data_IF_603511515110
#
_entry.id   IF_603511515110
#
_cell.length_a   1.000
_cell.length_b   1.000
_cell.length_c   1.000
_cell.angle_alpha   90.00
_cell.angle_beta   90.00
_cell.angle_gamma   90.00
#
_symmetry.space_group_name_H-M   'P 1'
#
loop_
_entity.id
_entity.type
_entity.pdbx_description
1 polymer ?
#
# COMPACT_ATOMS: atom_id res chain seq x y z
N UNK A 1 -15.54 7.71 0.14
CA UNK A 1 -15.08 7.90 1.66
C UNK A 1 -13.72 6.49 1.96
N UNK A 2 -14.72 5.34 1.32
CA UNK A 2 -14.12 3.53 1.47
C UNK A 2 -13.19 3.91 0.62
N UNK A 3 -12.78 4.03 -0.39
CA UNK A 3 -11.34 4.04 -1.38
C UNK A 3 -10.31 4.66 -0.56
N UNK A 4 -10.78 5.94 0.16
CA UNK A 4 -9.50 7.09 0.50
C UNK A 4 -9.25 5.89 1.68
N UNK A 5 -10.27 5.69 2.76
CA UNK A 5 -9.82 4.98 3.90
C UNK A 5 -8.92 3.80 3.74
N UNK A 6 -9.44 3.02 2.61
CA UNK A 6 -8.39 1.60 1.77
C UNK A 6 -7.20 1.91 1.41
N UNK A 7 -6.71 3.07 0.67
CA UNK A 7 -5.64 3.56 0.49
C UNK A 7 -4.73 4.03 1.57
N UNK A 8 -5.02 5.02 2.51
CA UNK A 8 -4.64 5.20 3.89
C UNK A 8 -4.03 4.25 4.34
N UNK A 9 -5.01 3.60 4.78
CA UNK A 9 -4.59 2.30 5.39
C UNK A 9 -3.50 1.27 5.22
N UNK A 10 -3.40 1.33 3.70
CA UNK A 10 -2.24 0.67 3.23
C UNK A 10 -0.88 1.33 3.03
N UNK A 11 -0.93 2.59 3.25
CA UNK A 11 -0.09 3.49 2.99
C UNK A 11 0.77 3.41 4.37
N UNK A 12 -0.59 3.93 5.46
CA UNK A 12 0.27 3.70 7.02
C UNK A 12 1.04 2.67 7.40
N UNK A 13 0.06 1.42 7.26
CA UNK A 13 1.02 0.03 7.59
C UNK A 13 2.21 0.03 7.21
N UNK A 14 2.54 0.29 5.55
CA UNK A 14 4.10 -0.04 4.76
C UNK A 14 4.91 1.18 5.57
N UNK A 15 4.53 2.25 5.94
CA UNK A 15 4.68 3.16 6.75
C UNK A 15 5.44 2.62 8.02
N UNK A 16 4.78 2.32 8.87
CA UNK A 16 5.02 1.70 10.15
C UNK A 16 5.94 0.51 9.72
N UNK A 17 5.66 -0.62 9.47
CA UNK A 17 6.67 -1.38 9.16
C UNK A 17 8.50 -1.05 8.53
N UNK A 18 7.96 0.07 7.60
CA UNK A 18 9.94 1.14 7.21
C UNK A 18 10.49 1.43 8.88
N UNK A 19 9.06 2.19 9.33
CA UNK A 19 9.87 2.46 11.02
C UNK A 19 10.26 1.36 11.71
N UNK A 20 9.65 0.38 12.22
CA UNK A 20 9.76 -0.97 12.72
C UNK A 20 11.67 -1.40 12.27
N UNK A 21 11.79 -1.73 10.95
CA UNK A 21 12.34 -2.34 10.59
C UNK A 21 13.93 -1.54 10.69
N UNK A 22 13.84 -0.26 10.50
CA UNK A 22 14.50 1.10 10.89
C UNK A 22 15.16 0.79 12.20
N UNK A 23 14.05 0.71 13.15
CA UNK A 23 14.80 0.74 14.67
C UNK A 23 15.42 -1.16 14.83
N UNK A 24 14.74 -2.65 13.93
CA UNK A 24 15.61 -3.39 14.24
C UNK A 24 17.02 -3.77 13.32
N UNK A 25 16.76 -3.21 12.18
CA UNK A 25 18.15 -3.10 11.09
C UNK A 25 19.27 -2.30 11.30
N UNK A 26 19.45 -1.44 12.78
CA UNK A 26 20.51 -0.63 12.51
C UNK A 26 21.60 -0.30 11.80
N UNK A 27 22.50 -1.84 11.72
CA UNK A 27 23.21 -2.10 11.13
C UNK A 27 23.57 -2.02 9.43
N UNK A 28 21.86 -2.25 9.10
CA UNK A 28 22.31 -2.67 7.20
C UNK A 28 22.02 -1.53 6.56
N UNK A 29 21.79 -1.01 5.24
CA UNK A 29 22.03 -0.37 4.91
C UNK A 29 20.13 0.11 4.83
N UNK A 30 20.39 1.81 4.70
CA UNK A 30 18.80 2.58 5.03
C UNK A 30 17.38 1.67 3.43
N UNK A 31 18.56 1.26 2.41
CA UNK A 31 17.56 0.37 0.92
C UNK A 31 17.74 -0.73 1.28
N UNK A 32 18.41 -1.36 1.89
CA UNK A 32 18.08 -2.77 2.30
C UNK A 32 17.14 -3.19 3.82
N UNK A 33 16.63 -2.08 4.12
CA UNK A 33 15.71 -1.92 5.18
C UNK A 33 14.10 -1.71 4.00
N UNK A 34 14.54 -0.56 3.89
CA UNK A 34 13.27 -0.37 3.24
C UNK A 34 12.81 -1.21 1.74
N UNK A 35 13.49 -2.14 1.30
CA UNK A 35 13.60 -3.36 0.57
C UNK A 35 12.69 -4.37 1.46
N UNK A 36 13.05 -4.31 2.61
CA UNK A 36 12.50 -5.65 3.25
C UNK A 36 11.16 -5.25 3.82
N UNK A 37 11.17 -3.85 3.99
CA UNK A 37 9.70 -3.32 4.74
C UNK A 37 9.19 -3.58 3.40
N UNK A 38 8.93 -3.27 2.09
CA UNK A 38 8.25 -3.30 1.60
C UNK A 38 8.09 -4.95 1.02
N UNK A 39 8.79 -5.77 1.15
CA UNK A 39 8.79 -7.28 0.82
C UNK A 39 7.75 -8.07 2.09
N UNK A 40 8.02 -7.41 3.22
CA UNK A 40 6.92 -8.11 4.25
C UNK A 40 6.02 -7.66 4.29
N UNK A 41 5.47 -6.37 4.02
CA UNK A 41 4.00 -5.70 3.25
C UNK A 41 3.55 -5.82 2.15
N UNK A 42 4.04 -6.08 0.98
CA UNK A 42 3.62 -6.64 -0.08
C UNK A 42 2.75 -7.50 -0.14
N UNK A 43 3.13 -9.10 0.74
CA UNK A 43 2.57 -10.20 0.64
C UNK A 43 0.96 -9.65 1.37
N UNK A 44 0.25 -8.74 2.14
CA UNK A 44 -0.18 -8.76 3.08
C UNK A 44 -1.43 -7.60 1.76
N UNK A 45 -0.80 -6.34 1.74
CA UNK A 45 -1.21 -5.40 0.52
C UNK A 45 -1.68 -6.11 -0.73
N UNK A 46 -1.18 -7.27 -1.30
CA UNK A 46 -2.06 -7.85 -2.35
C UNK A 46 -2.78 -9.21 -1.78
N UNK A 47 -2.71 -9.53 -0.99
CA UNK A 47 -3.74 -10.19 -0.47
C UNK A 47 -5.02 -9.37 -0.37
N UNK A 48 -4.65 -8.28 0.71
CA UNK A 48 -5.70 -7.46 0.63
C UNK A 48 -6.54 -6.73 -0.31
N UNK A 49 -5.92 -6.95 -1.51
CA UNK A 49 -6.32 -6.27 -2.83
C UNK A 49 -7.14 -7.48 -3.69
N UNK A 50 -6.22 -8.25 -3.45
CA UNK A 50 -7.03 -9.15 -4.67
C UNK A 50 -8.45 -9.85 -4.21
N UNK A 51 -8.51 -9.84 -2.42
CA UNK A 51 -9.84 -10.53 -2.23
C UNK A 51 -10.76 -9.42 -2.33
N UNK A 52 -10.49 -8.27 -2.29
CA UNK A 52 -11.48 -6.77 -2.34
C UNK A 52 -11.63 -6.52 -3.72
N UNK A 53 -11.02 -6.67 -4.99
CA UNK A 53 -11.23 -6.68 -6.09
C UNK A 53 -11.88 -7.64 -6.08
N UNK A 54 -11.73 -9.07 -6.34
CA UNK A 54 -12.76 -10.70 -6.20
C UNK A 54 -14.20 -9.77 -5.91
N UNK A 55 -14.50 -9.44 -4.49
CA UNK A 55 -15.36 -9.10 -4.14
C UNK A 55 -16.19 -8.33 -4.70
N UNK A 56 -15.61 -7.50 -5.31
CA UNK A 56 -16.08 -6.10 -5.88
C UNK A 56 -16.66 -6.59 -7.29
N UNK A 57 -15.53 -7.56 -7.91
CA UNK A 57 -16.18 -7.95 -9.15
C UNK A 57 -17.64 -8.52 -9.39
N UNK A 58 -17.01 -9.27 -8.14
CA UNK A 58 -19.18 -10.58 -7.97
C UNK A 58 -20.25 -9.22 -8.17
N UNK A 59 -19.91 -8.04 -7.35
CA UNK A 59 -20.78 -7.07 -7.20
C UNK A 59 -21.40 -6.62 -8.52
N UNK A 60 -20.54 -6.13 -9.62
CA UNK A 60 -20.75 -5.75 -10.82
C UNK A 60 -21.20 -7.32 -11.23
N UNK A 61 -20.81 -8.42 -11.31
CA UNK A 61 -21.70 -9.61 -12.01
C UNK A 61 -22.89 -9.96 -11.77
N UNK A 62 -23.29 -9.93 -10.00
CA UNK A 62 -24.24 -10.67 -9.54
C UNK A 62 -25.38 -9.34 -8.59
N UNK A 63 -24.69 -7.72 -8.80
CA UNK A 63 -25.53 -6.85 -7.96
C UNK A 63 -26.40 -6.17 -8.79
N UNK A 64 -26.91 -6.32 -9.64
CA UNK A 64 -27.40 -5.53 -10.77
C UNK A 64 -27.04 -3.99 -10.55
N UNK A 65 -28.42 -3.57 -11.61
CA UNK A 65 -27.96 -2.30 -12.44
C UNK A 65 -27.50 -0.90 -11.63
N UNK A 66 -28.02 -0.88 -10.82
CA UNK A 66 -28.13 0.40 -9.50
C UNK A 66 -26.81 -0.36 -8.79
N UNK A 67 -26.16 -1.16 -8.52
CA UNK A 67 -25.05 -1.62 -7.63
C UNK A 67 -23.52 -1.55 -8.69
N UNK A 68 -24.01 -1.86 -9.89
CA UNK A 68 -23.11 -1.78 -10.98
C UNK A 68 -22.20 -0.43 -10.97
N UNK A 69 -23.08 0.43 -10.87
CA UNK A 69 -22.09 1.91 -11.60
C UNK A 69 -21.46 2.19 -10.22
N UNK A 70 -21.83 2.28 -9.01
CA UNK A 70 -21.11 1.81 -7.74
C UNK A 70 -19.94 1.33 -7.63
N UNK A 71 -19.91 -0.14 -8.01
CA UNK A 71 -19.08 -1.03 -8.09
C UNK A 71 -17.71 -0.93 -8.87
N UNK A 72 -18.14 -0.30 -10.46
CA UNK A 72 -17.48 -0.17 -11.50
C UNK A 72 -16.26 1.06 -10.82
N UNK A 73 -17.14 2.11 -10.13
CA UNK A 73 -16.33 3.40 -9.53
C UNK A 73 -15.26 2.56 -8.28
N UNK A 74 -16.08 2.07 -7.69
CA UNK A 74 -14.85 1.30 -6.81
C UNK A 74 -13.59 0.69 -6.81
N UNK A 75 -13.84 -0.24 -8.35
CA UNK A 75 -12.76 -1.04 -9.02
C UNK A 75 -11.50 0.14 -9.34
N UNK A 76 -11.77 0.83 -9.96
CA UNK A 76 -11.20 1.75 -10.29
C UNK A 76 -10.38 2.87 -9.70
N UNK A 77 -10.87 2.91 -8.30
CA UNK A 77 -10.78 3.61 -7.03
C UNK A 77 -9.66 2.57 -6.48
N UNK A 78 -9.77 0.99 -6.65
CA UNK A 78 -9.33 0.06 -5.85
C UNK A 78 -8.01 0.12 -6.44
N UNK A 79 -8.39 0.11 -7.60
CA UNK A 79 -6.68 -0.86 -8.69
C UNK A 79 -5.99 0.99 -8.77
N UNK A 80 -6.30 2.14 -8.93
CA UNK A 80 -5.53 3.03 -8.54
C UNK A 80 -4.90 3.34 -6.84
N UNK A 81 -5.61 2.88 -6.12
CA UNK A 81 -5.46 3.24 -4.42
C UNK A 81 -4.09 1.93 -4.40
N UNK A 82 -4.09 0.89 -5.19
CA UNK A 82 -3.54 -0.04 -4.58
C UNK A 82 -1.92 0.19 -5.35
N UNK A 83 -1.94 0.25 -6.81
CA UNK A 83 -0.67 1.12 -7.15
C UNK A 83 -0.03 2.52 -6.69
N UNK A 84 -0.81 3.26 -6.72
CA UNK A 84 -0.38 3.89 -5.66
C UNK A 84 0.57 3.57 -4.39
N UNK A 85 -0.27 2.87 -3.86
CA UNK A 85 0.42 2.32 -2.21
C UNK A 85 1.75 2.04 -2.90
N UNK A 86 1.84 0.74 -3.30
CA UNK A 86 3.07 0.11 -3.56
C UNK A 86 4.03 1.28 -4.18
N UNK A 87 3.49 1.64 -5.52
CA UNK A 87 4.68 2.24 -6.50
C UNK A 87 5.35 3.17 -6.32
N UNK A 88 4.39 4.38 -5.38
CA UNK A 88 4.45 5.62 -5.11
C UNK A 88 5.42 5.64 -3.66
N UNK A 89 4.89 5.22 -2.68
CA UNK A 89 5.34 5.34 -1.37
C UNK A 89 6.96 4.95 -1.25
N UNK A 90 7.31 3.76 -2.00
CA UNK A 90 8.46 2.98 -2.07
C UNK A 90 9.49 3.97 -2.30
N UNK A 91 9.28 4.56 -3.61
CA UNK A 91 10.57 5.76 -4.01
C UNK A 91 10.04 7.04 -3.30
N UNK A 92 9.11 7.83 -2.57
CA UNK A 92 9.05 8.60 -2.04
C UNK A 92 9.86 8.50 -0.45
N UNK A 93 9.86 7.07 0.01
CA UNK A 93 10.56 6.98 1.07
C UNK A 93 12.06 6.84 0.98
N UNK A 94 12.58 6.19 0.38
CA UNK A 94 13.74 6.29 -1.00
C UNK A 94 14.07 7.37 -0.95
N UNK A 95 13.70 8.62 -1.66
CA UNK A 95 14.08 10.04 -1.49
C UNK A 95 14.20 11.00 -0.47
N UNK A 96 13.09 10.55 0.47
CA UNK A 96 13.15 11.31 1.81
C UNK A 96 14.40 11.06 2.47
N UNK A 97 14.94 10.27 2.23
CA UNK A 97 16.11 9.51 2.76
C UNK A 97 17.37 10.06 2.22
N UNK A 98 17.61 10.38 1.27
CA UNK A 98 18.28 10.73 0.73
C UNK A 98 18.48 12.16 0.74
N UNK A 99 17.23 13.13 1.18
CA UNK A 99 17.32 14.49 1.79
C UNK A 99 17.46 14.47 2.59
N UNK A 100 17.43 14.11 3.65
CA UNK A 100 17.31 14.14 5.66
C UNK A 100 17.69 12.50 5.93
N UNK A 101 19.03 12.31 5.47
CA UNK A 101 19.69 11.12 5.85
C UNK A 101 19.65 11.43 7.71
N UNK A 102 19.03 9.72 8.19
CA UNK A 102 18.78 10.09 9.66
C UNK A 102 20.03 9.38 9.82
N UNK A 103 20.77 10.96 10.76
CA UNK A 103 22.09 11.35 11.17
C UNK A 103 21.94 9.99 11.96
N UNK A 104 23.22 8.95 12.33
CA UNK A 104 23.24 7.77 12.94
C UNK A 104 23.70 8.41 14.28
N UNK A 105 23.06 8.17 15.38
CA UNK A 105 23.52 8.07 16.70
C UNK A 105 23.03 6.69 17.36
#
# INVERSE_FOLDING_TARGET
LTIVGYSINDSIVVSDRIRENLRKMRKEGFAAVVNQGINDTLSRTILTSITTLTAVSMLIIFGGPVIADFASTLLIGFIIGTYSSIFIVAPIVVEWEKRAPLRRR
#
